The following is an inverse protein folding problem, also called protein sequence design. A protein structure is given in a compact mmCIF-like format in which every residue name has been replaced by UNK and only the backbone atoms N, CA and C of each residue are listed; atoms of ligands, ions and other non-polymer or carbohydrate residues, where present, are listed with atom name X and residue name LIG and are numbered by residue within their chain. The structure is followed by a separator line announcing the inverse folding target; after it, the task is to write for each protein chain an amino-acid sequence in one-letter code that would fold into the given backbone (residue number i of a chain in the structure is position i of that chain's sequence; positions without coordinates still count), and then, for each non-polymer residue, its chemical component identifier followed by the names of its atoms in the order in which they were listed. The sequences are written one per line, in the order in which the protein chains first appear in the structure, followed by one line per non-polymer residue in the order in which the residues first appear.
data_IF_367361163863
#
_entry.id   IF_367361163863
#
_cell.length_a   1.000
_cell.length_b   1.000
_cell.length_c   1.000
_cell.angle_alpha   90.00
_cell.angle_beta   90.00
_cell.angle_gamma   90.00
#
_symmetry.space_group_name_H-M   'P 1'
#
loop_
_entity.id
_entity.type
_entity.pdbx_description
1 polymer ?
#
# COMPACT_ATOMS: atom_id res chain seq x y z
N UNK A 1 -10.86 0.51 -18.11
CA UNK A 1 -11.68 0.30 -16.98
C UNK A 1 -11.65 -0.36 -15.26
N UNK A 2 -12.48 -0.28 -14.46
CA UNK A 2 -12.39 -0.60 -13.26
C UNK A 2 -11.47 -1.77 -12.96
N UNK A 3 -12.13 -3.14 -13.83
CA UNK A 3 -11.67 -4.44 -13.11
C UNK A 3 -10.54 -4.75 -13.85
N UNK A 4 -10.17 -3.72 -14.73
CA UNK A 4 -8.26 -4.16 -15.44
C UNK A 4 -7.89 -3.95 -13.67
N UNK A 5 -7.91 -2.43 -13.55
CA UNK A 5 -7.03 -1.94 -12.42
C UNK A 5 -6.98 -2.93 -11.48
N UNK A 6 -8.46 -3.73 -10.91
CA UNK A 6 -8.27 -4.03 -9.98
C UNK A 6 -7.25 -5.43 -9.70
N UNK A 7 -7.27 -6.63 -11.59
CA UNK A 7 -6.61 -7.57 -11.98
C UNK A 7 -4.79 -7.09 -11.97
N UNK A 8 -4.72 -5.63 -12.42
CA UNK A 8 -3.29 -5.17 -12.42
C UNK A 8 -2.97 -5.06 -10.62
N UNK A 9 -3.70 -4.60 -9.92
CA UNK A 9 -3.15 -4.46 -8.45
C UNK A 9 -2.52 -6.31 -7.68
N UNK A 10 -3.69 -7.05 -8.38
CA UNK A 10 -3.72 -8.63 -7.65
C UNK A 10 -2.17 -8.78 -8.72
N UNK A 11 -1.69 -8.71 -9.58
CA UNK A 11 -0.76 -8.58 -10.36
C UNK A 11 0.74 -8.64 -9.66
N UNK A 12 0.83 -7.38 -9.38
CA UNK A 12 1.51 -6.15 -8.73
C UNK A 12 1.77 -7.12 -7.73
N UNK A 13 1.00 -7.34 -6.42
CA UNK A 13 0.85 -7.89 -5.38
C UNK A 13 1.77 -9.39 -5.33
N UNK A 14 1.53 -10.17 -6.37
CA UNK A 14 2.17 -11.47 -6.38
C UNK A 14 3.38 -11.09 -6.69
N UNK A 15 3.62 -10.37 -7.40
CA UNK A 15 5.31 -9.98 -8.13
C UNK A 15 6.22 -9.74 -7.10
N UNK A 16 5.59 -8.38 -6.41
CA UNK A 16 5.82 -8.45 -5.12
C UNK A 16 6.47 -8.86 -4.23
N UNK A 17 5.41 -9.65 -3.99
CA UNK A 17 5.64 -10.96 -2.96
C UNK A 17 6.62 -12.35 -3.39
N UNK A 18 6.88 -12.12 -4.65
CA UNK A 18 7.57 -12.70 -5.48
C UNK A 18 9.43 -12.69 -5.75
N UNK A 19 9.41 -11.36 -5.74
CA UNK A 19 10.70 -10.39 -6.30
C UNK A 19 10.88 -9.50 -5.50
N UNK A 20 10.12 -9.18 -4.18
CA UNK A 20 10.73 -7.91 -3.19
C UNK A 20 10.38 -6.32 -3.90
N UNK A 21 10.33 -6.43 -4.84
CA UNK A 21 10.03 -5.03 -5.90
C UNK A 21 8.92 -4.90 -6.40
N UNK A 22 8.85 -3.03 -5.95
CA UNK A 22 7.56 -2.72 -6.60
C UNK A 22 8.12 -2.40 -8.03
N UNK A 23 7.50 -2.64 -8.78
CA UNK A 23 6.90 -2.07 -10.48
C UNK A 23 6.37 -0.79 -10.72
N UNK A 24 5.96 -0.04 -10.51
CA UNK A 24 5.16 0.74 -11.29
C UNK A 24 5.50 1.81 -11.98
N UNK A 25 4.62 3.10 -12.58
CA UNK A 25 5.09 3.94 -13.65
C UNK A 25 6.29 5.18 -12.72
N UNK A 26 7.04 6.06 -13.60
CA UNK A 26 7.94 6.15 -13.20
C UNK A 26 7.74 7.23 -12.16
N UNK A 27 6.02 7.88 -12.29
CA UNK A 27 6.01 9.39 -11.86
C UNK A 27 4.85 8.79 -10.85
N UNK A 28 5.36 7.57 -10.22
CA UNK A 28 4.68 7.15 -9.10
C UNK A 28 4.95 8.11 -7.68
N UNK A 29 3.75 8.46 -7.11
CA UNK A 29 3.94 8.88 -5.79
C UNK A 29 3.42 8.26 -4.90
N UNK A 30 3.78 7.90 -3.33
CA UNK A 30 3.91 6.94 -2.51
C UNK A 30 3.53 7.93 -1.44
N UNK A 31 2.40 8.34 -1.27
CA UNK A 31 2.06 9.47 -0.02
C UNK A 31 1.78 8.06 1.23
N UNK A 32 2.13 8.56 2.39
CA UNK A 32 2.26 8.13 3.68
C UNK A 32 1.99 9.14 4.91
N UNK A 33 1.21 10.28 4.47
CA UNK A 33 1.04 11.33 5.47
C UNK A 33 0.40 10.75 6.47
N UNK A 34 -0.81 10.24 6.03
CA UNK A 34 -1.42 9.74 7.00
C UNK A 34 -1.80 8.50 7.62
N UNK A 35 -0.38 7.86 7.70
CA UNK A 35 -0.17 6.74 8.40
C UNK A 35 0.53 7.29 9.64
N UNK A 36 1.11 8.78 9.48
CA UNK A 36 1.58 8.58 11.16
C UNK A 36 3.25 8.66 10.76
N UNK A 37 3.71 8.35 10.10
CA UNK A 37 5.22 7.58 9.43
C UNK A 37 6.27 8.79 9.92
N UNK A 38 7.25 8.63 10.86
CA UNK A 38 7.88 9.86 11.16
C UNK A 38 8.84 10.65 10.60
N UNK A 39 9.40 9.50 9.39
CA UNK A 39 10.35 10.37 8.45
C UNK A 39 9.70 10.96 7.29
N UNK A 40 9.72 10.56 6.23
CA UNK A 40 9.60 11.07 4.84
C UNK A 40 7.95 10.76 4.68
N UNK A 41 7.27 11.92 4.33
CA UNK A 41 5.74 11.56 4.03
C UNK A 41 5.10 11.20 2.91
N UNK A 42 6.28 11.65 1.84
CA UNK A 42 6.25 11.16 0.38
C UNK A 42 7.42 11.01 -0.61
N UNK A 43 7.23 9.78 -0.95
CA UNK A 43 8.07 8.81 -1.72
C UNK A 43 7.69 8.91 -2.97
N UNK A 44 9.00 9.45 -3.70
CA UNK A 44 9.03 9.37 -5.69
C UNK A 44 9.51 8.37 -6.18
N UNK A 45 8.67 7.78 -7.15
CA UNK A 45 9.02 6.21 -8.26
C UNK A 45 8.81 5.06 -7.54
N UNK A 46 8.97 3.72 -8.38
CA UNK A 46 9.60 2.91 -7.45
C UNK A 46 10.62 2.81 -6.74
N UNK A 47 11.57 4.03 -6.82
CA UNK A 47 12.90 3.66 -6.23
C UNK A 47 12.30 4.23 -5.06
N UNK A 48 11.63 4.92 -4.80
CA UNK A 48 11.12 5.71 -3.59
C UNK A 48 10.22 4.90 -3.00
N UNK A 49 9.14 4.02 -3.33
CA UNK A 49 8.59 3.25 -2.99
C UNK A 49 8.74 1.88 -1.81
N UNK A 50 10.31 1.42 -2.83
CA UNK A 50 10.72 0.52 -2.67
C UNK A 50 12.28 0.75 -1.42
N UNK A 51 12.20 2.01 -1.19
CA UNK A 51 12.73 2.83 0.07
C UNK A 51 11.77 2.68 1.00
N UNK A 52 10.68 3.13 1.28
CA UNK A 52 10.04 2.96 2.05
C UNK A 52 9.81 1.64 2.60
N UNK A 53 9.49 0.68 1.54
CA UNK A 53 9.32 -0.72 2.27
C UNK A 53 10.68 -0.84 2.61
N UNK A 54 11.90 -0.71 2.49
CA UNK A 54 13.08 -1.25 3.32
C UNK A 54 12.85 -0.88 4.48
N UNK A 55 12.69 1.11 5.05
CA UNK A 55 12.44 1.11 6.13
C UNK A 55 11.33 0.72 7.08
N UNK A 56 10.50 0.20 6.09
CA UNK A 56 9.36 0.17 6.96
C UNK A 56 10.23 -1.90 7.65
N UNK A 57 10.04 -2.28 6.60
CA UNK A 57 10.54 -3.99 7.25
C UNK A 57 11.64 -3.71 7.88
N UNK A 58 12.59 -2.82 8.36
CA UNK A 58 13.80 -2.62 9.39
C UNK A 58 13.33 -2.40 10.61
N UNK A 59 11.64 -2.15 10.90
CA UNK A 59 11.06 -2.24 12.24
C UNK A 59 10.14 -3.21 12.61
N UNK A 60 10.56 -4.21 12.10
CA UNK A 60 10.08 -5.53 12.33
C UNK A 60 10.28 -6.96 11.94
N UNK A 61 10.71 -7.76 12.89
CA UNK A 61 11.34 -9.25 12.76
C UNK A 61 10.11 -10.24 12.27
N UNK A 62 10.29 -11.03 11.83
CA UNK A 62 8.97 -12.09 10.33
C UNK A 62 7.73 -10.79 9.83
N UNK A 63 8.39 -9.68 9.08
CA UNK A 63 7.05 -9.12 8.75
C UNK A 63 6.48 -9.76 7.50
N UNK A 64 4.97 -9.37 7.69
CA UNK A 64 4.28 -10.45 6.58
C UNK A 64 3.24 -9.32 6.52
N UNK A 65 2.78 -9.19 5.54
CA UNK A 65 1.70 -8.68 4.67
C UNK A 65 0.89 -9.39 3.83
N UNK A 66 -0.65 -9.28 4.00
CA UNK A 66 -1.22 -9.74 3.11
C UNK A 66 -2.58 -8.73 2.82
N UNK A 67 -2.69 -9.17 1.37
CA UNK A 67 -4.22 -8.29 1.10
C UNK A 67 -5.30 -8.94 1.18
N UNK A 68 -5.79 -8.94 2.04
CA UNK A 68 -7.16 -9.14 2.05
C UNK A 68 -8.62 -8.97 1.36
N UNK A 69 -8.71 -7.65 0.89
CA UNK A 69 -9.63 -7.62 -0.20
C UNK A 69 -8.96 -6.49 -1.30
N UNK A 70 -9.56 -6.71 -2.65
CA UNK A 70 -9.38 -5.47 -3.84
C UNK A 70 -10.62 -4.69 -3.70
N UNK A 71 -10.75 -4.00 -3.36
CA UNK A 71 -12.28 -2.97 -3.93
C UNK A 71 -12.40 -2.25 -5.14
N UNK A 72 -13.00 -2.04 -6.34
CA UNK A 72 -12.85 -1.43 -7.36
C UNK A 72 -14.05 -0.08 -6.82
N UNK A 73 -13.02 0.96 -7.26
CA UNK A 73 -13.45 2.15 -6.58
C UNK A 73 -13.50 3.47 -8.10
N UNK A 74 -13.57 2.72 -9.29
CA UNK A 74 -13.82 3.20 -10.27
C UNK A 74 -12.20 3.73 -10.79
N UNK A 75 -11.84 4.75 -11.08
CA UNK A 75 -10.48 5.17 -11.07
C UNK A 75 -9.09 4.95 -10.54
N UNK A 76 -9.84 4.16 -8.68
CA UNK A 76 -9.06 4.01 -7.84
C UNK A 76 -9.56 2.47 -7.91
N UNK A 77 -8.50 1.59 -6.77
CA UNK A 77 -8.41 0.18 -6.23
C UNK A 77 -8.02 0.73 -5.02
N UNK A 78 -9.20 0.53 -3.79
CA UNK A 78 -8.82 0.11 -2.95
C UNK A 78 -8.10 -1.10 -2.09
N UNK A 79 -6.90 -1.14 -2.02
CA UNK A 79 -6.29 -2.75 -1.08
C UNK A 79 -6.35 -2.60 0.32
N UNK A 80 -7.16 -3.15 0.97
CA UNK A 80 -7.19 -3.53 2.21
C UNK A 80 -6.13 -4.56 2.42
N UNK A 81 -5.01 -4.23 3.50
CA UNK A 81 -4.17 -5.20 3.71
C UNK A 81 -4.10 -5.49 5.37
N UNK A 82 -3.91 -6.39 5.73
CA UNK A 82 -3.33 -7.39 7.35
C UNK A 82 -1.48 -7.01 7.12
N UNK A 83 -1.38 -6.75 8.18
CA UNK A 83 0.36 -6.85 8.50
C UNK A 83 0.48 -7.40 10.05
N UNK A 84 1.21 -8.59 10.02
CA UNK A 84 1.75 -9.08 10.88
C UNK A 84 3.59 -9.43 11.17
N UNK A 85 3.97 -8.54 12.60
CA UNK A 85 5.03 -9.01 12.61
C UNK A 85 5.06 -8.40 14.11
N UNK A 86 6.77 -8.77 14.18
CA UNK A 86 7.37 -8.71 15.99
C UNK A 86 7.88 -6.92 15.90
N UNK A 87 7.85 -6.48 16.75
CA UNK A 87 8.18 -4.96 16.55
C UNK A 87 9.99 -4.99 17.51
N UNK A 88 10.71 -4.88 16.71
CA UNK A 88 12.21 -5.18 17.26
C UNK A 88 12.69 -4.40 17.99
N UNK A 89 12.00 -3.16 18.39
CA UNK A 89 12.19 -2.23 19.57
C UNK A 89 11.61 -2.88 20.89
N UNK A 90 10.52 -3.88 20.60
CA UNK A 90 9.82 -3.93 22.08
C UNK A 90 9.70 -5.91 22.36
N UNK A 91 9.71 -6.39 20.65
CA UNK A 91 10.18 -7.89 20.69
C UNK A 91 8.34 -8.55 20.60
N UNK A 92 7.53 -7.22 21.06
CA UNK A 92 5.72 -7.49 20.86
C UNK A 92 5.40 -7.46 19.70
N UNK A 93 4.50 -8.86 19.72
CA UNK A 93 3.74 -9.20 18.24
C UNK A 93 2.67 -7.68 18.11
N UNK A 94 3.08 -7.53 17.03
CA UNK A 94 1.76 -6.83 16.45
C UNK A 94 0.97 -7.13 15.21
N UNK A 95 -0.50 -6.82 14.91
CA UNK A 95 -1.11 -7.06 14.08
C UNK A 95 -1.76 -5.93 13.74
N UNK A 96 -2.02 -5.12 12.46
CA UNK A 96 -2.44 -3.92 12.23
C UNK A 96 -3.10 -4.49 10.56
N UNK A 97 -4.16 -3.61 10.76
CA UNK A 97 -5.12 -3.71 9.39
C UNK A 97 -5.04 -2.06 8.93
N UNK A 98 -5.04 -1.81 7.55
CA UNK A 98 -5.05 -0.45 7.33
C UNK A 98 -5.11 -0.60 5.67
N UNK A 99 -5.30 0.56 4.87
CA UNK A 99 -6.28 0.52 3.38
C UNK A 99 -5.06 1.10 2.43
N UNK A 100 -5.05 0.68 1.51
CA UNK A 100 -3.98 1.62 0.11
C UNK A 100 -4.96 2.00 -0.70
N UNK A 101 -5.04 3.25 -0.84
CA UNK A 101 -6.09 3.44 -2.10
C UNK A 101 -4.79 3.81 -3.33
N UNK A 102 -4.62 3.44 -4.28
CA UNK A 102 -4.37 3.18 -5.50
C UNK A 102 -4.87 3.88 -6.89
N UNK A 103 -4.20 4.93 -7.54
CA UNK A 103 -4.73 5.46 -8.36
C UNK A 103 -4.06 4.89 -9.65
N UNK A 104 -4.98 5.22 -10.93
CA UNK A 104 -4.52 4.68 -11.89
C UNK A 104 -4.12 5.59 -13.18
N UNK A 105 -3.45 5.20 -14.00
CA UNK A 105 -3.66 6.37 -15.60
C UNK A 105 -2.92 5.58 -16.45
N UNK A 106 -4.02 5.35 -17.37
CA UNK A 106 -3.47 4.36 -18.57
C UNK A 106 -3.03 2.49 -18.11
N UNK A 107 -3.46 2.10 -17.03
CA UNK A 107 -3.75 0.98 -16.52
C UNK A 107 -2.53 0.83 -15.86
N UNK A 108 -1.45 1.96 -15.50
CA UNK A 108 -0.01 2.01 -14.45
C UNK A 108 -0.73 2.85 -13.00
N UNK A 109 0.00 2.39 -11.98
CA UNK A 109 -0.35 2.83 -11.18
C UNK A 109 0.47 4.04 -10.90
N UNK A 110 -0.18 5.46 -10.26
CA UNK A 110 0.53 6.68 -10.38
C UNK A 110 0.60 6.92 -8.91
N UNK A 111 -0.79 6.57 -8.49
CA UNK A 111 -0.34 7.43 -6.86
C UNK A 111 -0.75 6.34 -5.82
N UNK A 112 -0.20 5.84 -4.89
CA UNK A 112 -0.69 5.44 -3.49
C UNK A 112 -0.60 6.15 -2.25
N UNK A 113 -1.73 6.02 -1.70
CA UNK A 113 -2.07 7.10 -0.69
C UNK A 113 -2.84 5.58 0.36
N UNK A 114 -1.43 5.61 1.68
CA UNK A 114 -1.86 4.87 2.89
C UNK A 114 -2.54 5.80 3.69
N UNK A 115 -3.53 4.79 4.05
CA UNK A 115 -4.52 5.35 5.12
C UNK A 115 -4.53 4.24 6.52
N UNK A 116 -4.56 4.81 7.40
CA UNK A 116 -4.38 3.88 9.13
C UNK A 116 -5.44 3.30 9.24
N UNK A 117 -6.27 3.96 8.82
CA UNK A 117 -8.07 3.77 9.51
C UNK A 117 -8.62 3.67 8.08
N UNK A 118 -9.04 2.15 7.70
CA UNK A 118 -10.28 1.82 6.73
C UNK A 118 -11.16 2.80 5.63
N UNK A 119 -11.83 2.82 7.18
CA UNK A 119 -13.45 3.74 7.20
C UNK A 119 -12.59 4.97 6.19
N UNK A 120 -11.77 5.42 6.73
CA UNK A 120 -10.63 6.75 6.07
C UNK A 120 -10.78 6.91 4.49
N UNK A 121 -10.08 5.68 4.16
CA UNK A 121 -9.62 5.52 2.87
C UNK A 121 -11.58 5.25 1.86
N UNK A 122 -11.99 4.12 2.35
CA UNK A 122 -13.27 3.92 2.31
C UNK A 122 -14.13 5.44 2.03
N UNK A 123 -13.94 6.56 2.34
CA UNK A 123 -14.52 8.07 2.37
C UNK A 123 -13.90 8.95 1.69
N UNK A 124 -12.83 8.30 1.32
CA UNK A 124 -12.12 9.21 0.60
C UNK A 124 -12.03 9.00 -1.16
N UNK A 125 -12.75 7.74 -1.22
CA UNK A 125 -12.73 7.28 -2.76
C UNK A 125 -14.70 7.37 -2.97
N UNK A 126 -15.48 8.04 -1.76
CA UNK A 126 -16.90 7.95 -1.92
C UNK A 126 -17.50 6.62 -1.92
N UNK A 127 -17.45 5.39 -0.93
CA UNK A 127 -17.62 4.13 -0.50
C UNK A 127 -17.99 4.37 0.80
N UNK A 128 -17.57 5.22 1.48
CA UNK A 128 -18.22 4.64 2.71
C UNK A 128 -19.86 5.71 2.78
N UNK A 129 -20.38 5.07 3.81
CA UNK A 129 -21.97 5.36 4.28
C UNK A 129 -21.90 6.39 4.70
#
# INVERSE_FOLDING_TARGET
MSQENVEAMRRGYERWRASGEIRAHADLVWDVSRLGWPDQQVYHGPAGANQFNAEWADAWDGWELEAEDYIDAGECVVVIVNQRGRSKATGIPVEMRFAQVWSFRDGQAIRMQMYANVDEALEAVGLAD
#
